data_IF_270468419700
#
_entry.id   IF_270468419700
#
_cell.length_a   1.000
_cell.length_b   1.000
_cell.length_c   1.000
_cell.angle_alpha   90.00
_cell.angle_beta   90.00
_cell.angle_gamma   90.00
#
_symmetry.space_group_name_H-M   'P 1'
#
loop_
_entity.id
_entity.type
_entity.pdbx_description
1 polymer ?
#
# COMPACT_ATOMS: atom_id res chain seq x y z
N UNK A 1 1.48 15.60 -2.41
CA UNK A 1 0.85 14.76 -1.28
C UNK A 1 0.46 15.89 -0.01
N UNK A 2 -0.54 16.23 0.22
CA UNK A 2 -0.86 17.34 1.15
C UNK A 2 -1.22 16.15 2.30
N UNK A 3 -0.82 16.57 3.68
CA UNK A 3 -0.94 16.01 4.95
C UNK A 3 -1.78 17.20 5.88
N UNK A 4 -3.20 16.40 6.14
CA UNK A 4 -3.66 17.52 7.45
C UNK A 4 -3.91 16.51 8.61
N UNK A 5 -2.33 16.19 9.18
CA UNK A 5 -1.94 15.29 10.19
C UNK A 5 -2.76 15.82 11.11
N UNK A 6 -3.65 15.43 12.57
CA UNK A 6 -4.10 16.05 13.32
C UNK A 6 -3.49 15.67 14.80
N UNK A 7 -3.53 14.28 14.46
CA UNK A 7 -3.21 13.47 15.97
C UNK A 7 -2.00 12.32 15.87
N UNK A 8 -1.15 12.22 16.59
CA UNK A 8 0.06 11.37 16.80
C UNK A 8 0.00 10.25 17.70
N UNK A 9 -0.85 9.20 17.34
CA UNK A 9 -0.27 8.30 18.67
C UNK A 9 1.29 7.24 18.59
N UNK A 10 0.81 7.42 19.44
CA UNK A 10 2.82 6.76 19.32
C UNK A 10 2.37 5.58 20.85
N UNK A 11 3.00 4.23 20.27
CA UNK A 11 3.19 2.85 21.11
C UNK A 11 4.50 2.93 21.52
N UNK A 12 4.91 2.81 23.10
CA UNK A 12 6.34 2.94 23.04
C UNK A 12 6.14 1.39 24.17
N UNK A 13 5.24 1.34 24.62
CA UNK A 13 5.37 -0.27 25.77
C UNK A 13 4.24 -0.77 25.89
N UNK A 14 4.33 -1.33 24.59
CA UNK A 14 3.53 -2.45 24.09
C UNK A 14 3.47 -3.85 24.58
N UNK A 15 3.10 -4.33 25.60
CA UNK A 15 3.09 -6.06 26.04
C UNK A 15 2.10 -6.79 24.88
N UNK A 16 2.32 -7.74 24.40
CA UNK A 16 1.57 -9.07 23.67
C UNK A 16 0.44 -9.32 24.69
N UNK A 17 -1.30 -9.53 24.62
CA UNK A 17 -1.99 -9.93 25.07
C UNK A 17 -2.00 -11.49 25.17
N UNK A 18 -2.51 -11.74 26.29
CA UNK A 18 -2.07 -13.23 26.97
C UNK A 18 -2.64 -14.19 25.78
N UNK A 19 -3.73 -14.31 25.54
CA UNK A 19 -4.63 -15.06 24.20
C UNK A 19 -3.24 -14.96 22.90
N UNK A 20 -2.62 -14.12 22.41
CA UNK A 20 -1.51 -14.17 21.60
C UNK A 20 -0.21 -14.88 21.95
N UNK A 21 0.24 -14.75 23.14
CA UNK A 21 1.20 -15.56 23.75
C UNK A 21 1.14 -16.56 24.22
N UNK A 22 -0.08 -17.30 24.13
CA UNK A 22 -0.91 -18.58 24.56
C UNK A 22 -0.67 -19.09 23.29
N UNK A 23 -1.41 -18.73 22.11
CA UNK A 23 -1.17 -18.91 20.61
C UNK A 23 -0.09 -18.99 20.53
N UNK A 24 0.65 -18.32 20.36
CA UNK A 24 2.11 -18.50 20.46
C UNK A 24 3.32 -19.15 20.52
N UNK A 25 2.94 -19.50 21.82
CA UNK A 25 3.92 -20.87 22.58
C UNK A 25 2.96 -22.29 21.99
N UNK A 26 1.70 -22.66 22.07
CA UNK A 26 1.07 -23.13 21.30
C UNK A 26 1.74 -23.50 19.90
N UNK A 27 1.76 -22.81 19.18
CA UNK A 27 2.28 -22.70 17.75
C UNK A 27 3.72 -23.27 17.39
N UNK A 28 4.67 -22.80 18.71
CA UNK A 28 5.92 -23.07 18.46
C UNK A 28 6.05 -24.67 19.08
N UNK A 29 5.29 -25.22 19.98
CA UNK A 29 5.76 -26.62 20.38
C UNK A 29 4.39 -27.53 19.56
N UNK A 30 3.70 -27.04 18.60
CA UNK A 30 2.93 -27.98 17.67
C UNK A 30 3.81 -28.83 17.06
N UNK A 31 3.08 -29.82 16.51
CA UNK A 31 4.04 -30.90 15.76
C UNK A 31 4.44 -30.10 14.27
N UNK A 32 3.67 -29.13 13.80
CA UNK A 32 3.62 -28.48 12.31
C UNK A 32 3.87 -27.03 13.00
N UNK A 33 5.37 -26.44 13.23
CA UNK A 33 4.90 -25.18 13.64
C UNK A 33 5.00 -24.62 12.84
N UNK A 34 5.41 -24.27 11.50
CA UNK A 34 5.33 -23.73 10.32
C UNK A 34 4.02 -23.15 10.01
N UNK A 35 3.30 -24.27 9.65
CA UNK A 35 1.84 -24.05 9.86
C UNK A 35 1.02 -23.10 10.61
N UNK A 36 1.24 -23.28 11.79
CA UNK A 36 0.79 -23.13 13.18
C UNK A 36 0.83 -21.47 13.23
N UNK A 37 2.01 -21.50 13.01
CA UNK A 37 2.81 -19.91 13.24
C UNK A 37 2.39 -19.10 12.11
N UNK A 38 1.90 -19.42 10.58
CA UNK A 38 1.54 -19.01 9.63
C UNK A 38 0.01 -18.60 9.81
N UNK A 39 -0.32 -19.53 10.54
CA UNK A 39 -2.20 -19.47 10.91
C UNK A 39 -2.55 -18.11 12.12
N UNK A 40 -1.69 -18.14 12.98
CA UNK A 40 -0.95 -17.14 14.25
C UNK A 40 -1.06 -16.04 13.56
N UNK A 41 0.05 -15.76 12.43
CA UNK A 41 -0.07 -14.32 11.69
C UNK A 41 -1.43 -13.67 11.11
N UNK A 42 -1.68 -15.13 10.21
CA UNK A 42 -2.71 -14.93 9.32
C UNK A 42 -3.97 -14.32 10.08
N UNK A 43 -4.57 -14.49 11.49
CA UNK A 43 -5.24 -14.57 12.01
C UNK A 43 -4.95 -12.89 13.09
N UNK A 44 -3.52 -12.39 13.63
CA UNK A 44 -3.47 -11.56 14.29
C UNK A 44 -2.48 -10.21 13.01
N UNK A 45 -2.28 -11.06 12.43
CA UNK A 45 -1.73 -9.75 11.25
C UNK A 45 -0.07 -9.88 11.91
N UNK A 46 0.92 -9.67 10.51
CA UNK A 46 2.31 -9.41 10.39
C UNK A 46 3.07 -8.63 11.08
N UNK A 47 2.62 -7.50 11.27
CA UNK A 47 3.19 -6.27 11.37
C UNK A 47 1.97 -5.66 12.62
N UNK A 48 2.51 -4.54 13.41
CA UNK A 48 2.10 -4.06 14.54
C UNK A 48 2.57 -2.62 14.54
N UNK A 49 1.21 -1.67 13.96
CA UNK A 49 1.67 -0.27 14.04
C UNK A 49 2.00 0.58 15.80
N UNK A 50 3.61 0.98 15.88
CA UNK A 50 4.15 1.74 16.93
C UNK A 50 3.81 2.99 16.34
N UNK A 51 3.20 3.42 15.57
CA UNK A 51 3.15 4.94 15.56
C UNK A 51 1.80 5.09 14.37
N UNK A 52 1.14 6.02 14.54
CA UNK A 52 -0.14 6.27 14.12
C UNK A 52 -0.68 7.40 14.01
N UNK A 53 -0.61 7.80 12.47
CA UNK A 53 -1.09 9.27 12.31
C UNK A 53 -2.57 9.29 12.10
N UNK A 54 -3.68 10.24 13.02
CA UNK A 54 -4.76 10.29 12.43
C UNK A 54 -4.88 11.71 11.89
N UNK A 55 -5.57 11.89 10.65
CA UNK A 55 -6.13 13.22 9.86
C UNK A 55 -5.94 12.78 8.66
N UNK A 56 -6.39 13.66 7.64
CA UNK A 56 -6.62 13.43 6.13
C UNK A 56 -5.43 13.55 5.50
N UNK A 57 -5.13 12.33 4.39
CA UNK A 57 -3.98 12.29 4.01
C UNK A 57 -4.71 12.57 2.37
N UNK A 58 -4.10 13.25 1.50
CA UNK A 58 -4.49 13.19 0.44
C UNK A 58 -3.01 13.16 -0.72
N UNK A 59 -3.23 11.64 -0.97
CA UNK A 59 -2.61 11.10 -1.80
C UNK A 59 -3.03 10.99 -3.36
N UNK A 60 -2.43 11.78 -4.14
CA UNK A 60 -2.21 11.34 -5.87
C UNK A 60 -1.46 10.38 -6.01
N UNK A 61 -1.60 8.63 -6.48
CA UNK A 61 -0.63 8.40 -6.84
C UNK A 61 -0.49 8.02 -8.07
N UNK A 62 0.66 8.53 -8.93
CA UNK A 62 0.39 8.20 -10.33
C UNK A 62 1.16 6.67 -10.39
N UNK A 63 0.65 6.33 -11.39
CA UNK A 63 0.69 4.50 -11.84
C UNK A 63 1.59 4.95 -13.28
N UNK A 64 2.99 5.47 -13.64
CA UNK A 64 3.88 6.17 -14.82
C UNK A 64 3.63 4.54 -15.62
N UNK A 65 3.39 3.39 -14.70
CA UNK A 65 3.63 2.13 -15.98
C UNK A 65 2.11 2.03 -16.94
N UNK A 66 1.15 2.40 -16.39
CA UNK A 66 -0.09 2.68 -17.13
C UNK A 66 -0.18 3.83 -18.78
N UNK A 67 0.84 4.84 -18.25
CA UNK A 67 1.08 6.07 -19.07
C UNK A 67 2.16 5.41 -20.22
N UNK A 68 2.99 4.85 -20.22
CA UNK A 68 3.91 4.17 -21.23
C UNK A 68 2.82 3.54 -22.11
N UNK A 69 1.76 2.80 -21.63
CA UNK A 69 1.43 1.59 -22.76
C UNK A 69 0.59 2.73 -23.56
N UNK A 70 -0.24 3.70 -23.15
CA UNK A 70 -0.64 4.48 -24.33
C UNK A 70 -0.37 5.36 -25.12
N UNK A 71 1.06 6.32 -24.51
CA UNK A 71 2.21 7.11 -25.57
C UNK A 71 2.47 6.30 -26.79
N UNK A 72 2.48 4.85 -26.78
CA UNK A 72 2.74 4.14 -28.12
C UNK A 72 1.68 3.92 -29.11
N UNK A 73 0.44 4.22 -28.85
CA UNK A 73 -1.17 4.22 -29.57
C UNK A 73 -1.09 6.03 -30.07
N UNK A 74 -0.77 7.22 -29.68
CA UNK A 74 -0.76 8.10 -29.88
C UNK A 74 0.43 8.85 -31.04
N UNK A 75 1.04 7.72 -31.25
CA UNK A 75 2.42 8.14 -31.98
C UNK A 75 2.20 7.46 -33.43
N UNK A 76 0.58 6.44 -33.82
CA UNK A 76 0.14 6.41 -35.47
C UNK A 76 -0.15 7.22 -35.82
N UNK A 77 0.43 8.17 -36.70
CA UNK A 77 0.44 8.55 -38.10
C UNK A 77 -0.64 9.47 -38.23
N UNK A 78 -0.70 10.73 -37.53
CA UNK A 78 -1.58 12.10 -38.80
C UNK A 78 -0.90 12.50 -39.60
N UNK A 79 -0.85 12.27 -40.90
CA UNK A 79 -0.49 12.67 -42.30
C UNK A 79 -0.86 14.12 -42.14
N UNK A 80 0.09 14.93 -42.78
CA UNK A 80 0.08 16.77 -42.53
C UNK A 80 -0.36 16.82 -43.73
N UNK A 81 -2.14 16.65 -43.65
CA UNK A 81 -3.01 17.44 -44.67
C UNK A 81 -2.90 18.88 -44.49
N UNK A 82 -2.64 19.58 -45.67
CA UNK A 82 -2.34 21.07 -46.03
C UNK A 82 -3.07 22.37 -45.15
N UNK A 83 -2.32 22.79 -44.64
CA UNK A 83 -2.51 24.02 -43.94
C UNK A 83 -3.64 25.28 -44.75
N UNK A 84 -4.67 25.59 -43.72
CA UNK A 84 -5.57 26.01 -44.24
C UNK A 84 -5.48 28.10 -44.56
N UNK A 85 -4.20 27.98 -44.19
CA UNK A 85 -3.87 29.75 -43.74
C UNK A 85 -3.28 30.32 -45.06
N UNK A 86 -3.12 29.27 -46.32
CA UNK A 86 -2.43 30.00 -47.64
C UNK A 86 -3.36 30.54 -48.42
N UNK A 87 -4.46 30.81 -47.80
CA UNK A 87 -6.08 31.76 -48.90
C UNK A 87 -6.51 32.57 -47.91
N UNK A 88 -5.46 33.58 -47.38
CA UNK A 88 -6.21 34.75 -46.83
C UNK A 88 -4.95 36.20 -47.02
#
# INVERSE_FOLDING_TARGET
MIKCEQYVISLNSIKPSEEFKQAAEKAIESMTPFTDLQNLFDEYGQFFPTRIVLGKLYRHTLLIAYLAKDSETLVGKKDLGANPLESL
#
